data_IF_629241353166
#
_entry.id   IF_629241353166
#
_cell.length_a   1.000
_cell.length_b   1.000
_cell.length_c   1.000
_cell.angle_alpha   90.00
_cell.angle_beta   90.00
_cell.angle_gamma   90.00
#
_symmetry.space_group_name_H-M   'P 1'
#
loop_
_entity.id
_entity.type
_entity.pdbx_description
1 polymer ?
#
# COMPACT_ATOMS: atom_id res chain seq x y z
N UNK A 1 -29.92 42.16 34.25
CA UNK A 1 -29.87 40.94 34.48
C UNK A 1 -29.86 39.94 32.40
N UNK A 2 -30.29 40.84 31.46
CA UNK A 2 -29.71 40.07 29.89
C UNK A 2 -28.59 40.06 29.56
N UNK A 3 -27.39 40.85 29.82
CA UNK A 3 -26.20 40.80 29.76
C UNK A 3 -25.51 40.09 29.93
N UNK A 4 -25.65 39.85 31.53
CA UNK A 4 -25.13 38.35 32.11
C UNK A 4 -25.25 36.90 31.33
N UNK A 5 -26.62 36.51 31.40
CA UNK A 5 -27.29 35.42 30.52
C UNK A 5 -26.35 35.57 28.94
N UNK A 6 -26.24 36.85 28.09
CA UNK A 6 -25.63 36.46 27.18
C UNK A 6 -24.50 35.70 26.97
N UNK A 7 -23.58 36.46 27.71
CA UNK A 7 -22.00 35.65 28.24
C UNK A 7 -21.99 34.26 28.50
N UNK A 8 -22.73 33.74 29.42
CA UNK A 8 -22.52 32.77 29.66
C UNK A 8 -23.25 31.32 28.27
N UNK A 9 -24.29 31.92 27.54
CA UNK A 9 -24.62 31.00 26.11
C UNK A 9 -23.41 31.04 25.13
N UNK A 10 -22.50 32.10 25.03
CA UNK A 10 -21.48 32.43 24.12
C UNK A 10 -20.30 31.51 24.81
N UNK A 11 -20.14 31.79 26.29
CA UNK A 11 -19.10 30.80 26.71
C UNK A 11 -19.33 29.31 26.43
N UNK A 12 -20.68 28.65 27.02
CA UNK A 12 -21.33 27.53 26.40
C UNK A 12 -21.03 27.07 24.99
N UNK A 13 -21.45 27.86 24.29
CA UNK A 13 -21.16 27.82 22.05
C UNK A 13 -19.81 27.39 21.91
N UNK A 14 -19.03 28.42 22.70
CA UNK A 14 -17.65 28.26 22.25
C UNK A 14 -17.33 27.03 22.84
N UNK A 15 -17.24 26.96 24.51
CA UNK A 15 -17.35 25.05 24.61
C UNK A 15 -17.39 24.31 23.67
N UNK A 16 -18.77 23.99 23.06
CA UNK A 16 -18.94 23.03 22.58
C UNK A 16 -18.46 23.05 21.13
N UNK A 17 -18.37 23.67 20.24
CA UNK A 17 -17.26 23.90 19.23
C UNK A 17 -16.18 23.68 19.52
N UNK A 18 -15.42 23.55 20.78
CA UNK A 18 -13.99 23.23 21.18
C UNK A 18 -13.81 22.05 21.35
N UNK A 19 -15.18 21.10 21.96
CA UNK A 19 -15.47 19.93 22.29
C UNK A 19 -15.58 19.02 21.16
N UNK A 20 -16.71 19.95 19.89
CA UNK A 20 -16.74 18.95 18.62
C UNK A 20 -15.35 18.69 17.74
N UNK A 21 -14.43 19.87 17.97
CA UNK A 21 -13.49 19.48 17.28
C UNK A 21 -12.04 18.55 17.73
N UNK A 22 -12.98 18.30 19.26
CA UNK A 22 -12.18 17.19 19.51
C UNK A 22 -12.45 16.00 19.48
N UNK A 23 -13.12 15.28 19.17
CA UNK A 23 -13.98 14.36 18.30
C UNK A 23 -13.77 14.21 16.98
N UNK A 24 -13.65 14.87 16.36
CA UNK A 24 -13.12 14.93 15.10
C UNK A 24 -11.51 14.35 14.64
N UNK A 25 -10.84 13.34 15.61
CA UNK A 25 -9.33 12.71 15.25
C UNK A 25 -10.44 12.20 14.40
N UNK A 26 -9.94 12.34 12.75
CA UNK A 26 -10.37 10.95 11.95
C UNK A 26 -8.71 10.33 12.17
N UNK A 27 -9.23 9.02 13.17
CA UNK A 27 -8.03 7.99 12.69
C UNK A 27 -7.32 8.03 11.20
N UNK A 28 -6.86 8.29 10.80
CA UNK A 28 -6.41 7.44 9.15
C UNK A 28 -5.27 6.23 9.49
N UNK A 29 -6.25 5.55 9.42
CA UNK A 29 -5.87 3.78 9.65
C UNK A 29 -4.72 4.18 8.47
N UNK A 30 -3.25 3.93 8.51
CA UNK A 30 -2.40 3.84 7.35
C UNK A 30 -2.46 2.43 6.76
N UNK A 31 -2.65 3.01 5.24
CA UNK A 31 -3.05 1.71 4.37
C UNK A 31 -1.80 0.97 4.68
N UNK A 32 -1.70 -0.53 4.94
CA UNK A 32 -0.81 -0.66 4.92
C UNK A 32 -0.70 -2.09 3.04
N UNK A 33 -0.63 -0.94 2.43
CA UNK A 33 -0.24 -1.92 1.04
C UNK A 33 0.90 -1.86 0.93
N UNK A 34 1.18 -2.77 0.21
CA UNK A 34 3.00 -2.90 -0.89
C UNK A 34 2.35 -3.68 -2.06
N UNK A 35 3.13 -3.73 -2.95
CA UNK A 35 3.81 -4.90 -4.03
C UNK A 35 5.05 -5.20 -3.52
N UNK A 36 4.95 -6.63 -3.23
CA UNK A 36 5.77 -7.70 -2.77
C UNK A 36 6.51 -8.36 -3.97
N UNK A 37 7.31 -7.56 -4.68
CA UNK A 37 8.23 -8.93 -5.74
C UNK A 37 9.28 -9.82 -5.35
N UNK A 38 9.05 -10.97 -5.81
CA UNK A 38 10.04 -12.73 -5.46
C UNK A 38 10.88 -12.48 -6.23
N UNK A 39 12.11 -12.79 -6.19
CA UNK A 39 13.26 -12.42 -6.99
C UNK A 39 14.14 -13.36 -6.63
N UNK A 40 15.31 -13.53 -7.34
CA UNK A 40 16.19 -14.92 -7.22
C UNK A 40 17.60 -13.68 -8.35
N UNK A 41 18.72 -14.10 -7.29
CA UNK A 41 19.73 -13.53 -7.76
C UNK A 41 20.21 -13.80 -9.59
N UNK A 42 20.41 -15.15 -9.65
CA UNK A 42 20.13 -15.62 -10.47
C UNK A 42 19.31 -15.44 -12.20
N UNK A 43 18.47 -14.80 -11.71
CA UNK A 43 16.77 -14.92 -12.03
C UNK A 43 17.09 -13.62 -13.20
N UNK A 44 17.38 -14.24 -14.46
CA UNK A 44 17.96 -13.17 -15.63
C UNK A 44 16.26 -12.26 -16.19
N UNK A 45 15.10 -12.73 -15.92
CA UNK A 45 13.94 -12.16 -16.36
C UNK A 45 13.85 -10.86 -15.16
N UNK A 46 14.19 -11.35 -14.04
CA UNK A 46 14.28 -10.22 -12.56
C UNK A 46 14.82 -9.19 -13.25
N UNK A 47 15.94 -9.62 -13.46
CA UNK A 47 17.23 -8.19 -13.90
C UNK A 47 16.76 -7.39 -15.40
N UNK A 48 15.97 -8.36 -15.92
CA UNK A 48 15.04 -7.56 -17.51
C UNK A 48 13.90 -6.39 -16.69
N UNK A 49 13.41 -6.85 -16.07
CA UNK A 49 11.72 -6.53 -14.91
C UNK A 49 12.23 -5.40 -14.58
N UNK A 50 13.94 -5.20 -13.85
CA UNK A 50 14.40 -4.14 -13.04
C UNK A 50 14.83 -3.52 -14.09
N UNK A 51 15.49 -3.90 -15.16
CA UNK A 51 15.33 -2.48 -16.32
C UNK A 51 14.89 -1.52 -16.42
N UNK A 52 13.79 -2.49 -16.80
CA UNK A 52 12.42 -2.09 -17.82
C UNK A 52 11.78 -1.39 -17.23
N UNK A 53 11.11 -2.09 -16.13
CA UNK A 53 10.26 -1.75 -14.95
C UNK A 53 9.81 -0.71 -13.57
N UNK A 54 11.29 -1.62 -12.83
CA UNK A 54 11.98 -1.47 -11.36
C UNK A 54 12.51 0.24 -11.59
N UNK A 55 12.93 0.48 -12.47
CA UNK A 55 13.33 2.63 -12.17
C UNK A 55 12.61 3.54 -12.60
N UNK A 56 11.49 2.40 -13.02
CA UNK A 56 9.86 3.49 -13.20
C UNK A 56 8.96 3.38 -12.44
N UNK A 57 8.70 2.17 -11.97
CA UNK A 57 7.37 2.11 -10.91
C UNK A 57 7.31 3.37 -9.47
N UNK A 58 8.82 3.63 -9.27
CA UNK A 58 8.74 4.14 -7.73
C UNK A 58 8.26 5.96 -8.26
N UNK A 59 8.03 5.86 -9.63
CA UNK A 59 7.65 7.33 -10.26
C UNK A 59 6.26 7.34 -10.65
N UNK A 60 4.95 6.29 -10.28
CA UNK A 60 4.13 5.44 -10.50
C UNK A 60 3.33 6.12 -9.89
N UNK A 61 1.59 6.06 -9.83
CA UNK A 61 0.65 6.97 -8.91
C UNK A 61 0.35 5.26 -8.43
N UNK A 62 0.31 4.36 -8.98
CA UNK A 62 0.45 2.62 -8.65
C UNK A 62 1.26 2.60 -7.37
N UNK A 63 2.72 2.99 -6.97
CA UNK A 63 3.91 2.69 -6.27
C UNK A 63 3.58 3.75 -5.07
N UNK A 64 2.37 4.88 -5.16
CA UNK A 64 1.81 5.80 -4.21
C UNK A 64 0.92 4.85 -3.37
N UNK A 65 0.31 3.81 -4.24
CA UNK A 65 -0.57 2.62 -3.58
C UNK A 65 -0.23 1.57 -2.80
N UNK A 66 1.06 0.96 -3.51
CA UNK A 66 1.62 -0.28 -3.21
C UNK A 66 2.68 -0.21 -3.25
N UNK A 67 3.66 0.59 -2.25
CA UNK A 67 5.34 0.89 -2.80
C UNK A 67 5.87 -0.78 -2.84
N UNK A 68 6.90 -0.35 -3.30
CA UNK A 68 7.75 -1.94 -3.88
C UNK A 68 8.54 -2.80 -2.34
N UNK A 69 8.46 -3.51 -2.93
CA UNK A 69 9.08 -4.04 -1.54
C UNK A 69 9.83 -5.62 -2.15
N UNK A 70 11.09 -5.77 -1.99
CA UNK A 70 11.85 -6.84 -2.66
C UNK A 70 11.97 -7.61 -1.70
N UNK A 71 11.68 -9.73 -1.98
CA UNK A 71 12.34 -10.35 -1.06
C UNK A 71 12.91 -11.68 -2.30
N UNK A 72 14.17 -12.64 -1.66
CA UNK A 72 14.42 -13.83 -2.23
C UNK A 72 13.55 -14.68 -1.97
N UNK A 73 13.49 -15.48 -3.27
CA UNK A 73 12.72 -17.55 -2.84
C UNK A 73 12.88 -17.28 -2.07
N UNK A 74 14.20 -17.46 -1.41
CA UNK A 74 14.86 -18.47 -0.20
C UNK A 74 14.28 -17.71 0.81
N UNK A 75 13.75 -16.73 1.20
CA UNK A 75 13.29 -15.63 2.79
C UNK A 75 11.95 -16.14 2.04
N UNK A 76 11.61 -16.23 1.19
CA UNK A 76 9.93 -15.82 1.06
C UNK A 76 9.90 -17.21 1.41
N UNK A 77 9.90 -18.38 1.32
CA UNK A 77 9.56 -19.95 1.77
C UNK A 77 8.80 -19.75 3.24
N UNK A 78 10.09 -18.71 3.77
CA UNK A 78 9.92 -18.59 5.53
C UNK A 78 8.75 -17.35 5.77
N UNK A 79 8.64 -16.84 4.79
CA UNK A 79 7.64 -15.46 4.91
C UNK A 79 6.37 -15.78 5.63
N UNK A 80 6.38 -15.61 6.71
CA UNK A 80 5.00 -15.53 7.41
C UNK A 80 3.95 -14.34 8.04
N UNK A 81 4.91 -12.99 7.28
CA UNK A 81 4.33 -11.71 7.88
C UNK A 81 2.69 -11.89 7.33
N UNK A 82 2.68 -12.43 5.73
CA UNK A 82 0.91 -12.31 5.34
C UNK A 82 0.51 -13.67 5.05
N UNK A 83 -0.70 -14.22 5.16
CA UNK A 83 -0.67 -15.57 4.77
C UNK A 83 -1.35 -16.03 3.18
N UNK A 84 0.15 -15.62 2.43
CA UNK A 84 0.17 -15.88 1.26
C UNK A 84 0.17 -17.07 0.76
N UNK A 85 -0.42 -17.26 -0.39
CA UNK A 85 0.00 -18.62 -1.23
C UNK A 85 1.85 -18.67 -2.08
N UNK A 86 2.08 -20.19 -1.83
CA UNK A 86 3.57 -19.73 -2.43
C UNK A 86 3.75 -20.31 -3.82
N UNK A 87 4.82 -19.98 -4.24
CA UNK A 87 5.32 -19.75 -5.80
C UNK A 87 6.43 -20.22 -5.51
N UNK A 88 6.94 -21.13 -7.10
CA UNK A 88 8.07 -21.30 -7.20
C UNK A 88 8.63 -20.52 -8.64
N UNK A 89 7.90 -19.28 -8.95
CA UNK A 89 8.34 -18.24 -10.33
C UNK A 89 8.79 -17.54 -9.82
N UNK A 90 9.81 -17.32 -10.76
CA UNK A 90 10.56 -15.81 -10.32
C UNK A 90 10.76 -14.93 -11.77
N UNK A 91 10.15 -13.61 -11.73
CA UNK A 91 9.80 -12.62 -10.52
C UNK A 91 8.06 -13.20 -10.70
N UNK A 92 8.02 -13.14 -9.50
CA UNK A 92 6.12 -13.13 -8.77
C UNK A 92 5.95 -11.79 -8.14
N UNK A 93 4.59 -11.08 -8.43
CA UNK A 93 4.50 -9.78 -8.07
C UNK A 93 3.07 -9.84 -7.26
N UNK A 94 3.04 -9.63 -6.00
CA UNK A 94 2.08 -9.50 -5.24
C UNK A 94 2.07 -8.64 -4.35
N UNK A 95 0.57 -8.34 -5.25
CA UNK A 95 -0.09 -6.25 -4.39
C UNK A 95 -0.85 -7.13 -2.93
N UNK A 96 -0.08 -6.60 -1.70
CA UNK A 96 -1.48 -6.98 -0.49
C UNK A 96 -1.26 -5.34 -0.51
N UNK A 97 -2.88 -5.91 0.64
CA UNK A 97 -3.44 -4.80 0.96
C UNK A 97 -4.27 -5.00 2.37
N UNK A 98 -3.70 -4.68 3.68
CA UNK A 98 -4.45 -4.98 4.79
C UNK A 98 -3.60 -5.90 5.08
N UNK A 99 -3.13 -6.84 5.12
CA UNK A 99 -2.43 -8.49 5.11
C UNK A 99 -2.89 -8.98 3.96
N UNK A 100 -3.79 -9.07 3.49
CA UNK A 100 -4.53 -9.57 2.10
C UNK A 100 -4.06 -9.53 1.05
N UNK A 101 -3.73 -10.54 0.15
CA UNK A 101 -3.64 -10.30 -1.36
C UNK A 101 -4.64 -10.15 -2.22
N UNK A 102 -4.34 -8.97 -3.09
CA UNK A 102 -5.27 -8.64 -3.88
C UNK A 102 -5.35 -9.38 -5.46
N UNK A 103 -4.02 -9.40 -5.58
CA UNK A 103 -3.53 -10.26 -6.71
C UNK A 103 -2.49 -10.39 -7.05
N UNK A 104 -1.72 -10.98 -7.80
CA UNK A 104 -0.54 -11.51 -8.26
C UNK A 104 -0.08 -11.75 -9.59
N UNK A 105 1.30 -11.50 -9.84
CA UNK A 105 1.38 -11.77 -11.45
C UNK A 105 2.55 -12.33 -11.28
N UNK A 106 2.70 -13.76 -12.08
CA UNK A 106 3.73 -14.77 -12.01
C UNK A 106 4.55 -14.68 -13.22
N UNK A 107 5.96 -14.37 -13.20
CA UNK A 107 6.79 -14.34 -14.21
C UNK A 107 6.51 -12.39 -15.05
N UNK A 108 7.22 -12.86 -16.35
CA UNK A 108 7.56 -11.24 -16.45
C UNK A 108 7.42 -11.50 -18.30
N UNK A 109 7.11 -10.76 -18.74
CA UNK A 109 6.94 -11.08 -20.72
C UNK A 109 7.12 -9.70 -21.15
N UNK A 110 6.31 -8.65 -20.93
CA UNK A 110 7.06 -7.70 -21.41
C UNK A 110 6.85 -6.23 -19.89
N UNK A 111 6.82 -4.94 -20.91
CA UNK A 111 6.24 -3.81 -19.95
C UNK A 111 4.64 -3.95 -20.26
N UNK A 112 4.32 -3.85 -21.58
CA UNK A 112 2.82 -3.63 -21.86
C UNK A 112 2.02 -4.41 -20.76
N UNK A 113 2.08 -5.95 -21.05
CA UNK A 113 1.67 -6.93 -20.87
C UNK A 113 1.71 -6.90 -18.87
N UNK A 114 2.77 -6.70 -18.44
CA UNK A 114 3.15 -6.26 -17.10
C UNK A 114 1.99 -4.95 -16.89
N UNK A 115 2.17 -4.17 -17.24
CA UNK A 115 1.25 -2.96 -16.65
C UNK A 115 -0.58 -2.90 -17.22
N UNK A 116 -0.84 -4.02 -17.99
CA UNK A 116 -1.95 -4.41 -18.38
C UNK A 116 -2.37 -5.51 -17.14
N UNK A 117 -1.48 -6.27 -16.87
CA UNK A 117 -1.88 -7.27 -15.49
C UNK A 117 -2.04 -6.56 -14.14
N UNK A 118 -1.45 -5.11 -14.18
CA UNK A 118 -1.25 -4.25 -12.91
C UNK A 118 -2.80 -3.52 -13.11
N UNK A 119 -3.09 -3.15 -14.24
CA UNK A 119 -4.86 -2.69 -14.54
C UNK A 119 -6.01 -3.66 -14.13
N UNK A 120 -5.57 -4.69 -14.20
CA UNK A 120 -6.73 -5.70 -13.77
C UNK A 120 -7.01 -5.91 -12.40
N UNK A 121 -5.65 -5.45 -11.49
CA UNK A 121 -5.67 -5.63 -9.60
C UNK A 121 -6.63 -4.49 -9.53
#
# INVERSE_FOLDING_TARGET
MFYKIKNIYFKIIIFLIFVFKLTFSSSYAKDNSLLLMITEKTCLICMVWEKQIGEIYPKTEIANKFPLSRIEMKDFVNYSKHELKKTNVTPTFIFIRNNNEQGRIEGYTSPEMFWWQVDEI
#
